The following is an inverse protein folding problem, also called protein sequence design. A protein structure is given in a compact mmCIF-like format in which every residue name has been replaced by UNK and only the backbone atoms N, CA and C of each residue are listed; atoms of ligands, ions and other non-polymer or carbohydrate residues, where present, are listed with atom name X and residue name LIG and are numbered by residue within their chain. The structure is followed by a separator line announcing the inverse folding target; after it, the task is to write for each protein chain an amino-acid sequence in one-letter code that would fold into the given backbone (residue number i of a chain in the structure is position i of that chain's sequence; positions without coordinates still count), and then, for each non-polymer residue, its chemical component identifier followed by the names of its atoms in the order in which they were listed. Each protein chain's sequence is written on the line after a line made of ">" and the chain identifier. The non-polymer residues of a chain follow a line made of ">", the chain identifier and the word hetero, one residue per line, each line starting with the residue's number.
data_IF_792133009678
#
_entry.id   IF_792133009678
#
_cell.length_a   1.000
_cell.length_b   1.000
_cell.length_c   1.000
_cell.angle_alpha   90.00
_cell.angle_beta   90.00
_cell.angle_gamma   90.00
#
_symmetry.space_group_name_H-M   'P 1'
#
loop_
_entity.id
_entity.type
_entity.pdbx_description
1 polymer ?
#
# COMPACT_ATOMS: atom_id res chain seq x y z
N UNK A 1 -12.23 -36.24 -15.08
CA UNK A 1 -12.98 -35.11 -15.77
C UNK A 1 -12.27 -33.98 -15.12
N UNK A 2 -11.43 -33.08 -15.44
CA UNK A 2 -11.53 -31.53 -14.66
C UNK A 2 -11.78 -31.00 -15.21
N UNK A 3 -12.91 -29.72 -14.96
CA UNK A 3 -13.60 -29.24 -15.24
C UNK A 3 -12.49 -27.69 -15.19
N UNK A 4 -12.26 -27.37 -15.99
CA UNK A 4 -11.30 -26.05 -16.38
C UNK A 4 -12.01 -24.73 -16.41
N UNK A 5 -12.45 -24.32 -15.40
CA UNK A 5 -12.54 -23.19 -14.97
C UNK A 5 -12.20 -22.00 -15.41
N UNK A 6 -12.29 -21.81 -16.60
CA UNK A 6 -11.71 -20.51 -17.28
C UNK A 6 -12.12 -19.26 -16.52
N UNK A 7 -11.50 -18.28 -15.32
CA UNK A 7 -11.75 -17.25 -15.32
C UNK A 7 -12.19 -16.57 -16.22
N UNK A 8 -13.32 -15.82 -16.92
CA UNK A 8 -13.53 -14.97 -17.75
C UNK A 8 -12.82 -13.61 -17.08
N UNK A 9 -11.82 -13.27 -17.58
CA UNK A 9 -11.49 -11.76 -17.37
C UNK A 9 -12.83 -11.20 -18.00
N UNK A 10 -13.18 -10.62 -16.70
CA UNK A 10 -14.20 -9.50 -16.98
C UNK A 10 -13.54 -8.45 -17.59
N UNK A 11 -13.85 -7.64 -19.39
CA UNK A 11 -13.66 -6.63 -19.05
C UNK A 11 -13.76 -5.66 -19.05
N UNK A 12 -12.98 -4.57 -18.15
CA UNK A 12 -13.55 -3.81 -17.66
C UNK A 12 -14.80 -2.71 -18.66
N UNK A 13 -15.90 -2.54 -18.25
CA UNK A 13 -17.05 -2.16 -19.01
C UNK A 13 -17.30 -0.69 -18.30
N UNK A 14 -16.37 -0.44 -17.67
CA UNK A 14 -16.58 1.34 -17.31
C UNK A 14 -15.10 2.00 -16.99
N UNK A 15 -15.23 3.19 -17.25
CA UNK A 15 -13.92 3.87 -17.25
C UNK A 15 -13.79 4.13 -15.94
N UNK A 16 -12.53 3.79 -15.27
CA UNK A 16 -11.89 3.90 -14.10
C UNK A 16 -11.79 5.46 -14.01
N UNK A 17 -12.11 6.35 -13.22
CA UNK A 17 -12.21 7.82 -12.72
C UNK A 17 -11.32 7.62 -11.05
N UNK A 18 -10.78 7.99 -10.57
CA UNK A 18 -9.84 8.17 -9.14
C UNK A 18 -8.81 8.56 -9.04
N UNK A 19 -8.30 8.42 -7.78
CA UNK A 19 -7.18 8.97 -7.62
C UNK A 19 -6.45 8.37 -6.41
N UNK A 20 -4.83 8.37 -5.91
CA UNK A 20 -4.68 8.21 -5.14
C UNK A 20 -5.33 8.74 -3.49
N UNK A 21 -5.21 7.54 -2.76
CA UNK A 21 -5.99 8.11 -1.34
C UNK A 21 -5.04 7.57 0.18
N UNK A 22 -4.94 8.37 1.09
CA UNK A 22 -3.90 7.92 1.69
C UNK A 22 -4.76 8.75 3.11
N UNK A 23 -5.53 7.42 3.81
CA UNK A 23 -6.06 7.50 4.65
C UNK A 23 -5.07 7.73 6.24
N UNK A 24 -4.35 7.27 5.55
CA UNK A 24 -3.04 7.38 6.82
C UNK A 24 -2.80 8.64 7.74
N UNK A 25 -2.85 9.60 6.50
CA UNK A 25 -2.42 11.10 6.95
C UNK A 25 -3.76 11.90 7.33
N UNK A 26 -4.94 11.17 7.09
CA UNK A 26 -6.26 11.87 7.70
C UNK A 26 -6.51 11.56 9.09
N UNK A 27 -7.53 11.95 9.85
CA UNK A 27 -8.19 11.82 11.18
C UNK A 27 -8.58 10.38 10.95
N UNK A 28 -8.39 9.45 11.88
CA UNK A 28 -9.27 8.38 11.51
C UNK A 28 -11.03 8.55 11.39
N UNK A 29 -11.58 9.22 11.84
CA UNK A 29 -12.89 9.37 11.86
C UNK A 29 -13.62 10.11 10.12
N UNK A 30 -12.16 10.79 9.19
CA UNK A 30 -12.55 11.09 7.96
C UNK A 30 -12.93 10.43 7.20
N UNK A 31 -12.88 9.22 7.37
CA UNK A 31 -13.34 8.17 5.98
C UNK A 31 -14.21 7.89 5.53
N UNK A 32 -15.25 8.58 6.55
CA UNK A 32 -16.58 8.21 6.16
C UNK A 32 -17.49 9.44 5.26
N UNK A 33 -16.96 10.74 5.49
CA UNK A 33 -16.34 11.70 4.85
C UNK A 33 -16.23 12.02 3.40
N UNK A 34 -14.63 11.36 3.61
CA UNK A 34 -13.72 11.02 2.33
C UNK A 34 -14.86 10.38 1.37
N UNK A 35 -14.99 9.01 1.49
CA UNK A 35 -16.06 8.28 0.81
C UNK A 35 -17.26 9.24 0.38
N UNK A 36 -18.30 9.66 1.28
CA UNK A 36 -18.94 10.25 0.41
C UNK A 36 -19.07 11.74 -0.24
N UNK A 37 -17.89 12.04 -0.07
CA UNK A 37 -17.52 13.43 -1.39
C UNK A 37 -16.81 12.54 -2.10
N UNK A 38 -15.97 11.57 -2.51
CA UNK A 38 -15.96 10.56 -3.25
C UNK A 38 -16.80 10.32 -4.18
N UNK A 39 -17.96 9.79 -3.90
CA UNK A 39 -18.95 9.47 -4.19
C UNK A 39 -19.78 10.29 -5.32
N UNK A 40 -20.26 11.56 -4.41
CA UNK A 40 -20.37 12.80 -4.99
C UNK A 40 -19.49 12.77 -6.06
N UNK A 41 -18.18 12.92 -6.34
CA UNK A 41 -17.44 13.46 -7.35
C UNK A 41 -17.50 12.71 -8.33
N UNK A 42 -18.03 11.49 -8.66
CA UNK A 42 -18.13 10.12 -9.20
C UNK A 42 -17.19 9.47 -9.21
N UNK A 43 -16.24 9.64 -7.89
CA UNK A 43 -14.87 9.12 -8.56
C UNK A 43 -15.73 6.98 -7.84
N UNK A 44 -14.56 6.40 -8.94
CA UNK A 44 -15.20 4.99 -8.68
C UNK A 44 -13.82 4.38 -8.71
N UNK A 45 -13.08 4.60 -8.23
CA UNK A 45 -11.71 4.28 -8.13
C UNK A 45 -10.75 4.75 -6.88
N UNK A 46 -9.88 4.10 -6.45
CA UNK A 46 -9.09 4.55 -5.40
C UNK A 46 -8.00 3.52 -5.47
N UNK A 47 -6.49 4.21 -5.50
CA UNK A 47 -5.22 3.46 -5.11
C UNK A 47 -4.42 4.09 -3.64
N UNK A 48 -4.63 2.78 -2.65
CA UNK A 48 -4.23 3.19 -1.57
C UNK A 48 -2.93 1.81 -0.94
N UNK A 49 -2.46 2.50 0.52
CA UNK A 49 -1.42 1.53 0.95
C UNK A 49 0.02 1.40 0.32
N UNK A 50 0.48 2.24 -0.70
CA UNK A 50 1.98 1.97 -1.03
C UNK A 50 2.88 2.43 -0.39
N UNK A 51 2.37 3.39 0.58
CA UNK A 51 3.55 4.08 1.93
C UNK A 51 3.29 3.64 3.44
N UNK A 52 2.48 2.32 3.11
CA UNK A 52 2.40 2.59 4.79
C UNK A 52 2.94 0.95 5.23
N UNK A 53 4.25 0.90 4.77
CA UNK A 53 4.93 -0.85 5.28
C UNK A 53 5.24 -0.69 6.74
N UNK A 54 5.67 0.56 7.15
CA UNK A 54 5.83 1.02 8.39
C UNK A 54 4.44 0.43 9.77
N UNK A 55 3.56 0.64 9.14
CA UNK A 55 2.01 0.29 9.67
C UNK A 55 1.55 -1.52 9.48
N UNK A 56 1.55 -1.45 8.37
CA UNK A 56 1.55 -3.14 7.63
C UNK A 56 2.39 -4.06 8.41
N UNK A 57 3.58 -3.80 8.84
CA UNK A 57 4.65 -4.36 9.64
C UNK A 57 5.47 -3.82 10.54
N UNK A 58 4.78 -3.23 11.53
CA UNK A 58 5.27 -2.09 12.52
C UNK A 58 6.52 -2.65 13.80
N UNK A 59 6.83 -4.10 13.74
CA UNK A 59 8.17 -4.71 13.76
C UNK A 59 8.04 -5.95 13.10
N UNK A 60 10.13 -6.19 12.88
CA UNK A 60 9.71 -7.41 11.96
C UNK A 60 8.98 -8.25 12.37
N UNK A 61 8.14 -8.99 10.94
CA UNK A 61 7.50 -10.15 11.12
C UNK A 61 6.34 -10.26 12.06
N UNK A 62 5.93 -9.09 12.23
CA UNK A 62 4.54 -8.56 13.35
C UNK A 62 3.62 -7.86 12.11
N UNK A 63 2.76 -8.42 11.77
CA UNK A 63 1.94 -7.92 10.52
C UNK A 63 0.80 -7.67 11.29
N UNK A 64 0.43 -6.59 10.82
CA UNK A 64 -1.12 -5.54 11.00
C UNK A 64 -1.60 -5.14 9.53
N UNK A 65 -2.55 -5.50 9.24
CA UNK A 65 -3.24 -5.20 8.00
C UNK A 65 -4.38 -4.13 8.16
N UNK A 66 -4.71 -4.21 9.74
CA UNK A 66 -6.03 -3.43 10.30
C UNK A 66 -6.90 -2.18 9.41
N UNK A 67 -5.81 -1.32 9.15
CA UNK A 67 -6.55 0.13 8.46
C UNK A 67 -6.49 -0.27 6.86
N UNK A 68 -6.15 -1.19 6.14
CA UNK A 68 -6.52 -1.36 4.81
C UNK A 68 -7.56 -2.50 4.74
N UNK A 69 -7.69 -3.06 5.50
CA UNK A 69 -9.35 -3.90 5.68
C UNK A 69 -10.28 -2.35 6.02
N UNK A 70 -9.56 -1.83 6.97
CA UNK A 70 -10.49 -0.63 6.88
C UNK A 70 -11.61 0.27 6.05
N UNK A 71 -10.36 0.74 5.49
CA UNK A 71 -10.49 1.36 3.69
C UNK A 71 -11.09 0.78 2.64
N UNK A 72 -10.92 -0.76 2.91
CA UNK A 72 -11.21 -1.68 1.41
C UNK A 72 -12.57 -1.88 1.71
N UNK A 73 -13.18 -2.36 3.52
CA UNK A 73 -14.67 -2.39 3.91
C UNK A 73 -15.08 -0.95 3.40
N UNK A 74 -14.81 -0.13 3.56
CA UNK A 74 -15.41 0.77 3.34
C UNK A 74 -16.26 1.81 1.71
N UNK A 75 -14.78 1.22 1.17
CA UNK A 75 -15.02 1.34 -0.57
C UNK A 75 -15.86 0.53 -0.86
N UNK A 76 -15.90 -0.86 -0.40
CA UNK A 76 -16.90 -2.19 -1.05
C UNK A 76 -18.07 -1.58 -0.64
N UNK A 77 -18.58 -0.59 0.35
CA UNK A 77 -19.86 -0.42 0.37
C UNK A 77 -20.11 0.59 -0.25
N UNK A 78 -19.37 1.37 -0.72
CA UNK A 78 -19.55 2.79 -1.55
C UNK A 78 -19.31 2.06 -3.13
N UNK A 79 -19.38 0.71 -2.78
CA UNK A 79 -18.79 0.39 -4.77
C UNK A 79 -17.69 1.07 -5.85
N UNK A 80 -16.76 1.43 -4.56
CA UNK A 80 -15.86 1.75 -5.01
C UNK A 80 -14.88 1.17 -5.31
N UNK A 81 -14.06 1.09 -6.44
CA UNK A 81 -13.02 -0.04 -7.10
C UNK A 81 -11.46 0.34 -5.76
N UNK A 82 -10.86 -0.64 -5.26
CA UNK A 82 -9.34 -0.28 -4.53
C UNK A 82 -8.53 -0.96 -5.41
N UNK A 83 -7.52 -0.49 -5.80
CA UNK A 83 -6.06 -0.60 -6.34
C UNK A 83 -5.26 -0.68 -5.11
N UNK A 84 -4.52 -2.20 -4.51
CA UNK A 84 -3.94 -2.14 -3.18
C UNK A 84 -2.02 -1.67 -4.12
N UNK A 85 -2.10 -0.46 -3.46
CA UNK A 85 -0.42 -0.38 -3.77
C UNK A 85 0.55 -1.28 -2.87
N UNK A 86 1.36 -1.86 -3.27
CA UNK A 86 2.51 -2.52 -2.51
C UNK A 86 3.10 -2.07 -1.43
N UNK A 87 3.33 -1.80 -0.17
CA UNK A 87 3.52 -0.88 0.92
C UNK A 87 5.23 -0.68 0.89
N UNK A 88 5.96 -1.40 -0.20
CA UNK A 88 7.24 -1.26 0.05
C UNK A 88 7.59 0.32 -0.54
N UNK A 89 6.90 1.12 -0.75
CA UNK A 89 7.53 2.55 -1.33
C UNK A 89 8.31 3.18 -0.40
N UNK A 90 8.12 2.77 0.78
CA UNK A 90 8.74 3.58 1.90
C UNK A 90 9.30 2.21 3.02
N UNK A 91 10.72 2.21 3.42
CA UNK A 91 11.19 1.25 4.34
C UNK A 91 10.42 1.56 6.14
N UNK A 92 10.00 0.63 6.43
CA UNK A 92 9.81 0.96 8.12
C UNK A 92 10.79 1.19 8.98
N UNK A 93 10.45 1.59 10.00
CA UNK A 93 11.84 2.44 10.69
C UNK A 93 12.97 0.99 11.54
N UNK A 94 12.02 0.28 11.47
CA UNK A 94 12.81 -1.35 12.01
C UNK A 94 13.76 -1.71 11.59
N UNK A 95 13.65 -1.50 10.09
CA UNK A 95 14.25 -1.95 8.96
C UNK A 95 15.93 -1.11 8.70
N UNK A 96 15.74 0.02 8.73
CA UNK A 96 16.68 0.98 8.82
C UNK A 96 17.38 1.26 10.26
N UNK A 97 17.12 0.67 11.21
CA UNK A 97 17.19 0.60 12.81
C UNK A 97 18.36 -0.61 12.50
N UNK A 98 17.80 -2.01 11.88
CA UNK A 98 18.36 -3.30 12.37
C UNK A 98 19.53 -3.30 10.86
N UNK A 99 19.38 -2.63 10.07
CA UNK A 99 19.93 -2.54 8.38
C UNK A 99 19.95 -1.06 8.13
N UNK A 100 20.82 -0.34 8.48
CA UNK A 100 20.93 0.98 8.26
C UNK A 100 21.53 1.29 6.52
N UNK A 101 22.42 0.29 5.97
CA UNK A 101 22.68 -0.52 4.53
C UNK A 101 21.64 -0.23 3.51
N UNK A 102 20.53 -0.48 4.16
CA UNK A 102 19.28 -0.40 2.87
C UNK A 102 19.62 0.43 2.48
N UNK A 103 19.44 1.75 3.22
CA UNK A 103 19.16 3.27 2.40
C UNK A 103 20.42 3.13 1.25
N UNK A 104 19.81 4.14 0.35
CA UNK A 104 20.64 4.30 -0.94
C UNK A 104 21.81 5.12 -0.95
N UNK A 105 22.91 4.77 -0.97
CA UNK A 105 24.18 5.76 -1.15
C UNK A 105 24.54 6.61 -2.39
N UNK A 106 24.75 7.88 -2.12
CA UNK A 106 24.95 8.42 -3.18
C UNK A 106 26.00 9.28 -3.05
N UNK A 107 26.56 10.08 -4.07
CA UNK A 107 27.43 10.84 -4.14
C UNK A 107 26.96 12.19 -2.60
N UNK A 108 26.20 12.12 -2.43
CA UNK A 108 25.96 13.29 -1.27
C UNK A 108 26.13 12.21 0.08
N UNK A 109 26.46 11.02 0.25
CA UNK A 109 25.84 10.12 1.52
C UNK A 109 25.01 9.53 1.21
N UNK A 110 24.76 8.71 2.48
CA UNK A 110 23.36 7.60 2.28
C UNK A 110 22.39 8.63 2.56
N UNK A 111 21.20 7.85 2.45
CA UNK A 111 20.04 8.48 2.34
C UNK A 111 19.72 9.24 3.54
N UNK A 112 18.60 9.16 4.36
CA UNK A 112 18.05 9.84 5.30
C UNK A 112 16.80 9.52 5.03
N UNK A 113 16.48 8.37 6.39
CA UNK A 113 14.79 7.78 7.12
C UNK A 113 13.65 8.58 6.98
N UNK A 114 12.87 8.66 6.38
CA UNK A 114 11.80 9.37 6.34
C UNK A 114 11.28 10.08 5.13
N UNK A 115 12.40 9.95 4.32
CA UNK A 115 11.71 10.48 2.41
C UNK A 115 11.44 9.13 1.87
N UNK A 116 10.42 9.12 1.21
CA UNK A 116 10.27 8.14 0.12
C UNK A 116 11.27 7.73 -0.83
N UNK A 117 11.29 6.61 -1.27
CA UNK A 117 11.90 5.66 -2.84
C UNK A 117 13.54 5.95 -1.97
N UNK A 118 14.37 6.33 -0.72
CA UNK A 118 15.70 6.10 -0.54
C UNK A 118 16.28 5.40 0.19
N UNK A 119 15.75 4.14 -0.37
CA UNK A 119 16.65 2.65 -0.05
C UNK A 119 17.26 1.94 -1.27
N UNK A 120 18.12 1.44 -1.34
CA UNK A 120 18.42 0.28 -2.56
C UNK A 120 17.57 -0.69 -2.51
N UNK A 121 16.75 -0.58 -3.53
CA UNK A 121 16.01 -1.52 -4.14
C UNK A 121 16.92 -2.95 -4.52
N UNK A 122 18.23 -3.24 -4.47
CA UNK A 122 18.84 -4.46 -4.85
C UNK A 122 19.47 -4.97 -3.46
N UNK A 123 19.30 -4.17 -2.18
CA UNK A 123 19.40 -4.64 -1.35
C UNK A 123 19.06 -6.24 -1.02
N UNK A 124 19.68 -6.98 -0.21
CA UNK A 124 19.23 -8.39 -0.21
C UNK A 124 17.56 -8.21 0.56
N UNK A 125 18.24 -7.37 2.09
CA UNK A 125 17.71 -7.12 3.37
C UNK A 125 16.33 -6.74 2.73
N UNK A 126 16.56 -5.33 1.91
CA UNK A 126 15.15 -5.18 1.04
C UNK A 126 14.74 -5.77 0.69
N UNK A 127 14.80 -6.79 -0.23
CA UNK A 127 14.54 -7.28 -1.19
C UNK A 127 13.52 -8.76 -0.61
N UNK A 128 14.29 -9.36 0.50
CA UNK A 128 13.91 -9.90 1.35
C UNK A 128 12.21 -9.90 2.09
N UNK A 129 12.75 -8.51 3.00
CA UNK A 129 11.33 -8.00 3.68
C UNK A 129 9.65 -7.95 2.64
N UNK A 130 10.94 -7.17 1.56
CA UNK A 130 9.62 -6.65 0.29
C UNK A 130 8.68 -7.48 -0.03
N UNK A 131 9.29 -9.25 -0.16
CA UNK A 131 8.68 -10.44 -0.76
C UNK A 131 8.10 -10.40 0.50
N UNK A 132 8.25 -10.85 1.33
CA UNK A 132 7.65 -11.57 2.99
C UNK A 132 6.19 -10.51 3.09
N UNK A 133 6.54 -9.14 3.00
CA UNK A 133 5.19 -8.20 2.90
C UNK A 133 4.32 -8.46 2.29
N UNK A 134 4.62 -8.09 0.46
CA UNK A 134 4.16 -8.37 -0.58
C UNK A 134 3.15 -9.66 -0.43
N UNK A 135 3.62 -10.78 0.34
CA UNK A 135 3.21 -12.16 0.20
C UNK A 135 2.16 -12.05 1.33
N UNK A 136 2.31 -11.51 2.44
CA UNK A 136 1.40 -11.11 3.28
C UNK A 136 -0.27 -10.42 3.07
N UNK A 137 0.11 -9.21 2.35
CA UNK A 137 -1.01 -8.19 1.74
C UNK A 137 -1.72 -8.96 0.91
#
# INVERSE_FOLDING_TARGET
>A
MKENRRRSVAFMKELLYGAAYYDEYMPYERLAKDVSMMQKAGINTVRIAESTWSTCEPQEGVFDFSHVIRVMDAMEKAGINVIIGTPTYAVPTWMVEAYPDVLAETVRGRGIYGTRQNMDITHPVYRYHAEKVIRKL
#
